data_IF_659710634571
#
_entry.id   IF_659710634571
#
_cell.length_a   1.000
_cell.length_b   1.000
_cell.length_c   1.000
_cell.angle_alpha   90.00
_cell.angle_beta   90.00
_cell.angle_gamma   90.00
#
_symmetry.space_group_name_H-M   'P 1'
#
loop_
_entity.id
_entity.type
_entity.pdbx_description
1 polymer ?
#
# COMPACT_ATOMS: atom_id res chain seq x y z
N UNK A 1 -8.06 -16.98 -19.00
CA UNK A 1 -8.48 -16.88 -17.40
C UNK A 1 -7.39 -16.97 -16.66
N UNK A 2 -6.70 -15.58 -15.70
CA UNK A 2 -6.09 -15.97 -14.55
C UNK A 2 -6.65 -16.96 -13.65
N UNK A 3 -6.00 -17.82 -13.22
CA UNK A 3 -6.51 -18.41 -12.39
C UNK A 3 -6.25 -18.25 -10.65
N UNK A 4 -7.59 -18.07 -9.79
CA UNK A 4 -7.55 -17.42 -8.84
C UNK A 4 -6.88 -17.27 -7.75
N UNK A 5 -6.43 -16.07 -7.29
CA UNK A 5 -5.51 -16.23 -5.74
C UNK A 5 -6.34 -16.22 -4.37
N UNK A 6 -5.62 -17.07 -3.96
CA UNK A 6 -6.36 -17.50 -2.39
C UNK A 6 -5.61 -16.31 -0.89
N UNK A 7 -6.52 -16.14 -0.60
CA UNK A 7 -5.29 -15.22 0.72
C UNK A 7 -5.82 -15.98 2.05
N UNK A 8 -4.75 -16.29 2.63
CA UNK A 8 -4.63 -16.90 3.77
C UNK A 8 -5.13 -15.34 5.15
N UNK A 9 -5.40 -15.72 6.47
CA UNK A 9 -4.94 -15.34 7.15
C UNK A 9 -3.89 -15.85 7.94
N UNK A 10 -3.16 -14.92 8.68
CA UNK A 10 -1.85 -15.22 9.58
C UNK A 10 -2.11 -16.62 10.34
N UNK A 11 -1.36 -17.76 10.21
CA UNK A 11 -1.53 -18.35 11.64
C UNK A 11 -1.60 -17.91 12.95
N UNK A 12 -2.59 -17.53 13.57
CA UNK A 12 -2.53 -17.54 15.35
C UNK A 12 -2.50 -15.96 15.91
N UNK A 13 -2.39 -14.92 14.69
CA UNK A 13 -2.29 -13.54 15.09
C UNK A 13 -3.08 -12.60 13.87
N UNK A 14 -3.09 -11.21 14.81
CA UNK A 14 -3.56 -10.27 13.51
C UNK A 14 -2.13 -9.88 12.76
N UNK A 15 -1.98 -9.24 11.66
CA UNK A 15 -1.31 -8.82 10.77
C UNK A 15 -0.22 -7.76 11.49
N UNK A 16 0.91 -7.87 11.67
CA UNK A 16 1.80 -6.60 12.00
C UNK A 16 1.63 -5.15 11.44
N UNK A 17 1.55 -4.12 12.33
CA UNK A 17 1.86 -2.76 11.74
C UNK A 17 2.76 -2.47 11.14
N UNK A 18 3.03 -2.05 9.86
CA UNK A 18 4.46 -1.64 9.12
C UNK A 18 4.46 0.11 8.89
N UNK A 19 5.34 0.57 8.37
CA UNK A 19 5.80 1.36 8.02
C UNK A 19 6.00 1.63 6.80
N UNK A 20 5.55 1.65 5.51
CA UNK A 20 5.83 2.13 4.15
C UNK A 20 6.83 3.10 3.65
N UNK A 21 7.62 2.86 3.70
CA UNK A 21 8.59 3.73 2.21
C UNK A 21 8.81 3.32 1.06
N UNK A 22 8.81 4.96 -0.15
CA UNK A 22 8.63 4.19 -1.25
C UNK A 22 10.10 5.52 -1.49
N UNK A 23 10.72 4.95 -1.77
CA UNK A 23 12.60 5.42 -1.78
C UNK A 23 12.52 5.95 -3.36
N UNK A 24 13.19 7.20 -3.93
CA UNK A 24 13.87 7.55 -5.25
C UNK A 24 14.58 6.93 -5.68
N UNK A 25 14.90 5.60 -5.60
CA UNK A 25 15.72 4.77 -5.82
C UNK A 25 15.63 3.23 -6.24
N UNK A 26 16.51 2.59 -6.79
CA UNK A 26 16.02 0.93 -6.68
C UNK A 26 17.28 0.66 -5.85
N UNK A 27 16.60 -0.29 -4.78
CA UNK A 27 18.01 -1.04 -4.19
C UNK A 27 18.18 -2.60 -4.55
N UNK A 28 18.93 -2.81 -5.15
CA UNK A 28 19.86 -4.38 -6.07
C UNK A 28 19.02 -5.77 -4.85
N UNK A 29 18.77 -5.38 -3.71
CA UNK A 29 18.80 -6.39 -2.28
C UNK A 29 17.32 -6.54 -2.44
N UNK A 30 16.63 -8.05 -2.10
CA UNK A 30 15.42 -8.37 -1.38
C UNK A 30 15.49 -8.56 -0.53
N UNK A 31 14.92 -8.31 0.71
CA UNK A 31 15.16 -8.82 1.89
C UNK A 31 15.45 -8.30 3.14
N UNK A 32 15.62 -8.83 4.70
CA UNK A 32 15.53 -7.56 5.95
C UNK A 32 16.62 -6.64 5.66
N UNK A 33 16.19 -5.21 6.14
CA UNK A 33 17.31 -4.57 6.63
C UNK A 33 17.25 -3.61 8.04
N UNK A 34 17.66 -3.46 7.97
CA UNK A 34 17.73 -3.02 9.87
C UNK A 34 17.55 -1.27 10.15
N UNK A 35 16.29 -1.12 8.95
CA UNK A 35 15.86 0.31 8.39
C UNK A 35 15.33 1.47 9.66
N UNK A 36 15.06 0.99 11.06
CA UNK A 36 14.78 1.67 11.90
C UNK A 36 16.38 2.12 12.78
N UNK A 37 17.22 1.66 12.49
CA UNK A 37 18.69 2.05 12.73
C UNK A 37 19.18 2.97 12.05
N UNK A 38 19.05 3.03 10.80
CA UNK A 38 19.59 3.44 9.49
C UNK A 38 18.68 4.91 9.26
N UNK A 39 17.76 4.48 8.75
CA UNK A 39 16.65 5.55 8.02
C UNK A 39 16.22 6.50 8.83
N UNK A 40 16.60 7.32 9.89
CA UNK A 40 16.38 7.99 10.77
C UNK A 40 15.59 9.57 9.98
N UNK A 41 13.96 9.65 9.85
CA UNK A 41 13.73 10.49 9.48
C UNK A 41 14.07 11.60 10.81
N UNK A 42 13.94 12.81 10.49
CA UNK A 42 13.01 14.16 10.68
C UNK A 42 12.09 15.33 10.77
N UNK A 43 12.01 15.88 11.33
CA UNK A 43 10.50 16.83 10.79
C UNK A 43 11.45 17.66 10.73
N UNK A 44 10.97 18.15 9.35
CA UNK A 44 10.76 20.09 9.02
C UNK A 44 9.61 20.93 9.58
N UNK A 45 10.63 21.65 9.38
CA UNK A 45 9.23 23.34 9.86
C UNK A 45 8.14 23.29 8.87
N UNK A 46 7.88 22.79 8.13
CA UNK A 46 6.69 22.98 7.18
C UNK A 46 6.10 21.33 7.42
N UNK A 47 6.32 20.23 8.38
CA UNK A 47 5.66 19.19 8.93
C UNK A 47 6.23 17.96 7.23
N UNK A 48 7.21 18.55 6.88
CA UNK A 48 7.88 17.78 6.29
C UNK A 48 8.74 16.15 6.69
N UNK A 49 9.22 15.60 5.94
CA UNK A 49 10.27 14.48 6.50
C UNK A 49 11.33 15.05 5.86
N UNK A 50 12.59 14.52 6.61
CA UNK A 50 14.16 14.64 5.99
C UNK A 50 14.83 13.62 6.53
N UNK A 51 15.66 12.74 5.19
CA UNK A 51 16.34 12.02 5.64
C UNK A 51 17.33 11.98 5.02
N UNK A 52 18.87 10.88 5.25
CA UNK A 52 19.56 10.39 4.33
C UNK A 52 19.74 8.92 4.44
N UNK A 53 19.95 8.85 2.95
CA UNK A 53 20.08 7.77 2.66
C UNK A 53 21.41 7.17 1.75
N UNK A 54 22.82 6.50 2.01
CA UNK A 54 23.79 6.28 1.03
C UNK A 54 24.15 7.83 1.24
N UNK A 55 24.37 8.65 1.95
CA UNK A 55 24.70 9.99 1.94
C UNK A 55 24.21 10.99 1.08
N UNK A 56 22.97 10.49 0.95
CA UNK A 56 22.24 11.69 -0.23
C UNK A 56 21.03 11.80 0.21
N UNK A 57 20.81 13.14 0.42
CA UNK A 57 19.48 14.01 1.05
C UNK A 57 18.04 13.56 0.29
N UNK A 58 17.43 13.39 1.70
CA UNK A 58 15.68 12.43 1.21
C UNK A 58 14.74 13.48 1.56
N UNK A 59 13.63 14.41 1.19
CA UNK A 59 12.54 14.93 1.56
C UNK A 59 11.75 14.31 1.85
N UNK A 60 10.90 14.10 2.02
CA UNK A 60 9.95 13.20 2.39
C UNK A 60 8.43 13.82 2.35
N UNK A 61 7.60 12.91 2.07
CA UNK A 61 6.41 13.35 2.61
C UNK A 61 5.19 12.53 3.06
N UNK A 62 4.57 11.85 4.18
CA UNK A 62 3.65 11.05 4.56
C UNK A 62 2.16 11.14 3.77
N UNK A 63 1.79 10.36 3.05
CA UNK A 63 0.86 10.16 2.51
C UNK A 63 -0.04 8.88 3.15
N UNK A 64 -1.10 9.72 3.21
CA UNK A 64 -2.12 8.69 4.18
C UNK A 64 -3.22 7.94 2.98
N UNK A 65 -3.78 6.75 3.56
CA UNK A 65 -4.09 6.10 2.03
C UNK A 65 -5.85 6.74 1.95
N UNK A 66 -6.31 6.00 1.31
CA UNK A 66 -7.64 7.46 1.15
C UNK A 66 -8.56 6.67 1.86
N UNK A 67 -10.03 7.17 2.56
CA UNK A 67 -11.04 6.82 3.43
C UNK A 67 -11.14 5.63 2.99
N UNK A 68 -11.58 4.31 3.73
CA UNK A 68 -12.00 3.13 3.54
C UNK A 68 -10.92 2.23 2.75
N UNK A 69 -10.01 2.29 2.64
CA UNK A 69 -8.68 1.36 2.14
C UNK A 69 -7.82 1.67 3.35
N UNK A 70 -7.16 0.41 3.30
CA UNK A 70 -5.98 -0.44 3.83
C UNK A 70 -4.99 -0.60 2.93
N UNK A 71 -3.99 -0.80 3.31
CA UNK A 71 -2.43 -1.08 2.75
C UNK A 71 -2.61 -2.71 3.73
N UNK A 72 -2.13 -3.79 2.70
CA UNK A 72 -1.49 -5.39 2.80
C UNK A 72 -0.22 -5.93 2.14
N UNK A 73 0.65 -6.21 2.93
CA UNK A 73 1.41 -6.72 2.36
C UNK A 73 1.37 -8.42 2.37
N UNK A 74 1.36 -8.49 1.29
CA UNK A 74 1.11 -10.27 0.89
C UNK A 74 2.41 -10.95 0.25
N UNK A 75 2.71 -12.20 0.94
CA UNK A 75 3.69 -12.69 0.97
C UNK A 75 3.31 -14.42 0.16
N UNK A 76 3.99 -14.33 -1.09
CA UNK A 76 3.15 -15.72 -1.82
C UNK A 76 3.86 -16.80 -0.81
N UNK A 77 3.39 -17.88 -0.84
CA UNK A 77 2.86 -19.27 0.22
C UNK A 77 3.65 -20.63 -1.28
N UNK A 78 3.78 -21.70 -0.74
CA UNK A 78 3.71 -22.71 -1.17
C UNK A 78 2.44 -23.12 -1.07
N UNK A 79 2.11 -23.77 -2.18
CA UNK A 79 0.56 -25.11 -2.19
C UNK A 79 0.88 -25.47 -0.84
N UNK A 80 -0.82 -25.96 -0.30
CA UNK A 80 -0.78 -26.81 1.09
C UNK A 80 -0.69 -28.37 0.42
N UNK A 81 0.43 -29.50 0.83
CA UNK A 81 0.08 -30.20 -0.05
C UNK A 81 0.90 -30.97 -1.02
N UNK A 82 0.77 -31.76 -1.67
CA UNK A 82 1.62 -32.21 -2.71
C UNK A 82 0.54 -32.23 -3.97
N UNK A 83 -1.04 -32.05 -3.37
CA UNK A 83 -1.96 -32.49 -4.79
C UNK A 83 -2.96 -31.49 -5.06
N UNK A 84 -2.55 -30.01 -4.85
CA UNK A 84 -3.60 -28.96 -5.28
C UNK A 84 -2.55 -28.45 -6.89
N UNK A 85 -3.71 -28.16 -7.42
CA UNK A 85 -3.49 -27.52 -9.33
C UNK A 85 -2.59 -26.73 -9.06
N UNK A 86 -1.37 -26.69 -9.49
CA UNK A 86 0.27 -25.88 -9.47
C UNK A 86 -0.08 -24.43 -10.18
N UNK A 87 -1.46 -24.08 -10.61
CA UNK A 87 -2.31 -22.93 -11.23
C UNK A 87 -2.73 -21.78 -10.00
N UNK A 88 -3.05 -22.60 -9.09
CA UNK A 88 -3.26 -22.23 -7.63
C UNK A 88 -2.28 -21.54 -6.55
N UNK A 89 -2.68 -20.25 -7.02
CA UNK A 89 -1.72 -19.49 -5.99
C UNK A 89 -1.94 -18.66 -4.68
N UNK A 90 -1.13 -19.31 -3.14
CA UNK A 90 -1.74 -19.02 -2.58
C UNK A 90 -0.82 -17.33 -1.67
N UNK A 91 -1.19 -16.86 -1.14
CA UNK A 91 -0.59 -15.78 -0.66
C UNK A 91 -1.16 -14.96 1.10
N UNK A 92 -0.32 -14.79 2.19
CA UNK A 92 -0.47 -15.09 3.32
C UNK A 92 -0.68 -13.18 3.50
N UNK A 93 -1.39 -12.37 4.38
CA UNK A 93 -1.10 -11.34 4.61
C UNK A 93 -0.45 -11.05 5.42
N UNK A 94 1.04 -10.69 6.01
CA UNK A 94 1.98 -10.48 6.37
C UNK A 94 2.16 -9.27 7.64
N UNK A 95 1.53 -8.50 6.67
CA UNK A 95 1.37 -7.25 7.57
C UNK A 95 0.27 -5.90 6.70
N UNK A 96 -0.54 -5.16 7.57
CA UNK A 96 -0.75 -3.95 7.27
C UNK A 96 -0.21 -2.19 7.69
N UNK A 97 -0.44 -1.54 6.53
CA UNK A 97 -0.04 -0.02 6.07
C UNK A 97 -1.39 1.13 6.51
N UNK A 98 -1.12 2.03 7.13
CA UNK A 98 -2.30 3.16 6.92
C UNK A 98 -1.94 4.38 5.90
N UNK A 99 -0.60 4.04 5.69
CA UNK A 99 0.20 5.47 4.78
C UNK A 99 1.46 4.87 4.30
N UNK A 100 1.62 5.42 3.57
CA UNK A 100 2.95 5.56 2.74
C UNK A 100 4.23 6.64 2.71
N UNK A 101 4.89 6.59 3.36
CA UNK A 101 6.65 8.10 2.87
C UNK A 101 6.65 7.70 1.70
N UNK A 102 6.41 9.17 0.68
CA UNK A 102 7.25 9.16 -0.74
C UNK A 102 8.66 9.86 0.37
N UNK A 103 9.54 9.62 -0.98
CA UNK A 103 10.97 10.55 -0.51
C UNK A 103 10.96 10.50 -2.02
N UNK A 104 11.40 12.22 -2.13
CA UNK A 104 11.93 12.53 -3.24
C UNK A 104 13.60 12.71 -2.83
N UNK A 105 14.96 13.08 -4.36
CA UNK A 105 16.23 13.07 -4.27
C UNK A 105 16.32 14.52 -3.81
N UNK A 106 16.40 14.68 -2.49
CA UNK A 106 16.96 16.39 -2.02
C UNK A 106 16.13 17.61 -1.98
N UNK A 107 14.28 17.22 -2.37
CA UNK A 107 13.44 18.04 -2.43
C UNK A 107 11.97 16.98 -1.92
N UNK A 108 11.15 17.90 -1.29
CA UNK A 108 10.07 17.11 -1.31
C UNK A 108 9.42 16.44 -2.30
N UNK A 109 8.62 15.37 -2.38
CA UNK A 109 7.74 15.13 -3.55
C UNK A 109 6.64 16.23 -3.27
N UNK A 110 5.59 17.24 -4.03
CA UNK A 110 5.21 17.80 -4.74
C UNK A 110 3.23 17.36 -4.15
N UNK A 111 2.20 17.94 -3.36
CA UNK A 111 1.39 17.35 -2.38
C UNK A 111 0.28 16.75 -3.54
N UNK A 112 0.69 16.43 -4.98
CA UNK A 112 -0.30 16.15 -5.87
C UNK A 112 0.00 15.33 -7.21
N UNK A 113 1.68 15.07 -7.05
CA UNK A 113 2.26 14.42 -7.87
C UNK A 113 2.28 12.91 -7.82
N UNK A 114 2.70 12.04 -8.49
CA UNK A 114 3.26 10.82 -8.33
C UNK A 114 2.00 9.70 -7.71
N UNK A 115 2.34 9.57 -6.44
CA UNK A 115 1.72 8.63 -5.67
C UNK A 115 0.69 9.14 -5.17
N UNK A 116 0.37 10.32 -4.73
CA UNK A 116 -0.78 10.90 -4.16
C UNK A 116 -1.92 11.06 -5.44
N UNK A 117 -1.84 11.10 -6.65
CA UNK A 117 -2.27 10.53 -7.63
C UNK A 117 -2.68 9.11 -7.89
N UNK A 118 -1.79 8.75 -8.04
CA UNK A 118 -2.27 7.28 -8.10
C UNK A 118 -2.95 6.70 -6.81
N UNK A 119 -3.10 7.19 -5.22
CA UNK A 119 -4.11 6.52 -4.54
C UNK A 119 -5.39 7.32 -4.57
N UNK A 120 -5.86 8.80 -5.20
CA UNK A 120 -7.01 9.00 -5.88
C UNK A 120 -8.05 8.11 -6.86
N UNK A 121 -6.96 7.11 -7.30
CA UNK A 121 -7.54 5.95 -8.62
C UNK A 121 -8.37 4.98 -8.06
N UNK A 122 -8.56 4.52 -6.42
CA UNK A 122 -9.18 3.92 -5.31
C UNK A 122 -10.81 4.27 -5.55
N UNK A 123 -11.49 5.88 -4.78
CA UNK A 123 -11.92 6.13 -4.51
C UNK A 123 -12.74 6.67 -6.16
N UNK A 124 -12.28 7.19 -6.79
CA UNK A 124 -12.64 7.06 -8.46
C UNK A 124 -13.10 6.25 -9.20
N UNK A 125 -12.69 5.19 -8.85
CA UNK A 125 -12.69 3.78 -9.36
C UNK A 125 -14.27 3.06 -9.00
N UNK A 126 -13.92 3.38 -7.46
CA UNK A 126 -15.21 3.19 -6.53
C UNK A 126 -16.75 3.92 -7.15
N UNK A 127 -16.65 4.98 -7.65
CA UNK A 127 -17.68 5.96 -7.72
C UNK A 127 -18.25 5.30 -9.40
N UNK A 128 -17.13 4.88 -10.36
CA UNK A 128 -17.40 4.70 -11.26
C UNK A 128 -18.11 3.50 -11.48
N UNK A 129 -17.63 2.44 -10.76
CA UNK A 129 -18.15 1.14 -10.81
C UNK A 129 -19.38 0.67 -9.77
N UNK A 130 -19.90 1.83 -9.32
CA UNK A 130 -20.96 2.19 -8.08
C UNK A 130 -22.40 1.47 -9.11
N UNK A 131 -22.89 0.62 -8.21
CA UNK A 131 -24.32 0.43 -9.46
C UNK A 131 -25.47 1.64 -9.21
N UNK A 132 -25.81 1.44 -10.78
CA UNK A 132 -26.97 2.77 -11.01
C UNK A 132 -28.20 2.28 -10.34
N UNK A 133 -28.81 3.01 -9.47
CA UNK A 133 -30.43 3.06 -8.62
C UNK A 133 -31.23 2.85 -9.66
N UNK A 134 -31.73 1.41 -9.72
CA UNK A 134 -33.45 1.51 -10.28
C UNK A 134 -33.96 2.50 -9.83
N UNK A 135 -34.66 3.08 -10.97
CA UNK A 135 -35.73 3.96 -10.78
C UNK A 135 -37.15 3.49 -10.58
N UNK A 136 -37.17 2.03 -10.19
CA UNK A 136 -38.12 1.00 -10.01
C UNK A 136 -39.19 1.44 -9.03
N UNK A 137 -39.16 2.28 -7.80
CA UNK A 137 -39.18 2.42 -6.38
C UNK A 137 -40.20 3.57 -5.87
N UNK A 138 -40.73 4.85 -7.43
CA UNK A 138 -41.34 5.67 -7.76
C UNK A 138 -42.56 5.34 -8.15
N UNK A 139 -43.29 4.32 -8.44
CA UNK A 139 -44.70 4.66 -8.40
C UNK A 139 -45.49 3.88 -6.80
N UNK A 140 -45.63 4.92 -5.88
CA UNK A 140 -45.98 5.04 -4.86
C UNK A 140 -47.43 5.98 -5.58
N UNK A 141 -48.16 5.15 -5.97
CA UNK A 141 -49.71 6.22 -6.37
C UNK A 141 -50.38 6.52 -4.92
N UNK A 142 -51.21 8.21 -5.18
CA UNK A 142 -51.86 8.24 -4.02
C UNK A 142 -53.13 7.98 -3.84
#
# INVERSE_FOLDING_TARGET
MAAPVRVRAVPGGSPERLRAQLLPCRVGSDGPAPVGAFLRAQHGPGGELWASFRGRRLGGRELPLPPGYRGELLRREPPPGDEEDPKEQWVTVTATFGAITEWGADTVPPPGGGLARALQWGPLAHAIHAPVPDDSDEEAEP
#
